data_IF_073242718595
#
_entry.id   IF_073242718595
#
_cell.length_a   1.000
_cell.length_b   1.000
_cell.length_c   1.000
_cell.angle_alpha   90.00
_cell.angle_beta   90.00
_cell.angle_gamma   90.00
#
_symmetry.space_group_name_H-M   'P 1'
#
loop_
_entity.id
_entity.type
_entity.pdbx_description
1 polymer ?
#
# COMPACT_ATOMS: atom_id res chain seq x y z
N UNK A 1 16.17 -7.21 -0.20
CA UNK A 1 14.90 -6.17 0.46
C UNK A 1 14.39 -6.75 1.90
N UNK A 2 14.25 -5.80 2.78
CA UNK A 2 13.98 -5.69 3.84
C UNK A 2 12.59 -6.07 4.19
N UNK A 3 12.05 -7.02 4.82
CA UNK A 3 11.17 -7.12 5.30
C UNK A 3 10.34 -7.38 6.57
N UNK A 4 9.61 -6.83 7.19
CA UNK A 4 9.48 -7.10 8.54
C UNK A 4 8.02 -7.32 9.14
N UNK A 5 7.55 -8.88 9.78
CA UNK A 5 6.06 -9.58 9.74
C UNK A 5 5.83 -9.14 10.90
N UNK A 6 4.94 -8.52 10.72
CA UNK A 6 4.05 -8.55 12.49
C UNK A 6 2.95 -9.37 12.84
N UNK A 7 3.04 -9.41 13.44
CA UNK A 7 1.78 -10.90 13.98
C UNK A 7 1.84 -11.59 15.40
N UNK A 8 1.28 -11.80 16.44
CA UNK A 8 1.06 -12.21 17.62
C UNK A 8 1.85 -13.80 17.63
N UNK A 9 1.66 -14.38 16.53
CA UNK A 9 1.43 -15.84 16.49
C UNK A 9 3.07 -16.15 16.06
N UNK A 10 3.80 -16.22 17.01
CA UNK A 10 5.37 -16.72 16.30
C UNK A 10 5.60 -17.88 15.32
N UNK A 11 4.98 -18.93 15.38
CA UNK A 11 4.45 -20.10 14.15
C UNK A 11 4.37 -19.33 13.14
N UNK A 12 3.22 -18.62 13.13
CA UNK A 12 2.84 -18.22 11.69
C UNK A 12 4.41 -17.44 11.04
N UNK A 13 4.59 -16.44 12.07
CA UNK A 13 6.03 -15.72 11.57
C UNK A 13 7.38 -16.48 11.35
N UNK A 14 7.24 -17.51 11.84
CA UNK A 14 8.59 -18.58 10.98
C UNK A 14 8.05 -19.13 9.75
N UNK A 15 6.94 -19.85 9.76
CA UNK A 15 6.75 -20.38 8.68
C UNK A 15 6.01 -19.46 7.51
N UNK A 16 6.23 -17.74 7.72
CA UNK A 16 5.67 -17.55 6.42
C UNK A 16 7.55 -16.90 6.34
N UNK A 17 8.49 -16.37 7.12
CA UNK A 17 9.73 -16.48 6.94
C UNK A 17 10.82 -17.19 6.34
N UNK A 18 10.25 -18.60 6.80
CA UNK A 18 10.79 -19.49 6.02
C UNK A 18 10.33 -19.66 4.06
N UNK A 19 8.89 -19.50 3.82
CA UNK A 19 8.50 -20.02 2.68
C UNK A 19 9.00 -18.38 2.05
N UNK A 20 8.77 -17.70 2.62
CA UNK A 20 9.51 -15.73 1.40
C UNK A 20 10.61 -16.16 1.47
N UNK A 21 11.59 -16.55 1.71
CA UNK A 21 13.15 -17.03 1.77
C UNK A 21 13.28 -17.67 0.61
N UNK A 22 12.33 -18.87 0.17
CA UNK A 22 12.68 -19.61 -0.54
C UNK A 22 12.26 -18.90 -2.11
N UNK A 23 11.43 -17.19 -1.81
CA UNK A 23 10.82 -16.91 -3.07
C UNK A 23 11.83 -15.77 -3.31
N UNK A 24 12.59 -15.25 -2.38
CA UNK A 24 13.14 -14.06 -2.07
C UNK A 24 14.45 -14.50 -1.27
N UNK A 25 15.75 -15.03 -2.29
CA UNK A 25 16.57 -15.66 -1.60
C UNK A 25 17.73 -14.48 -0.96
N UNK A 26 17.49 -13.42 -1.77
CA UNK A 26 18.11 -11.56 -1.34
C UNK A 26 17.71 -10.44 0.12
N UNK A 27 16.09 -11.46 0.40
CA UNK A 27 15.01 -11.11 1.66
C UNK A 27 15.91 -10.52 2.71
N UNK A 28 16.48 -9.51 3.62
CA UNK A 28 16.21 -9.38 4.75
C UNK A 28 14.96 -9.91 5.65
N UNK A 29 14.76 -11.01 6.34
CA UNK A 29 13.07 -10.72 6.71
C UNK A 29 13.22 -10.68 8.25
N UNK A 30 12.56 -10.39 9.30
CA UNK A 30 12.75 -9.87 10.49
C UNK A 30 11.29 -9.86 10.99
N UNK A 31 10.79 -10.89 12.09
CA UNK A 31 9.39 -11.32 12.92
C UNK A 31 9.51 -10.70 14.26
N UNK A 32 8.70 -9.83 14.12
CA UNK A 32 8.63 -9.14 15.56
C UNK A 32 6.86 -9.00 15.84
N UNK A 33 6.24 -9.27 17.21
CA UNK A 33 5.32 -9.83 17.73
C UNK A 33 4.35 -8.77 18.54
N UNK A 34 4.67 -7.63 18.22
CA UNK A 34 3.91 -6.11 18.78
C UNK A 34 4.23 -5.36 18.01
N UNK A 35 3.81 -4.28 17.30
CA UNK A 35 4.12 -3.09 16.58
C UNK A 35 5.13 -2.03 17.39
N UNK A 36 5.23 -2.08 18.65
CA UNK A 36 6.34 -1.49 19.49
C UNK A 36 7.66 -1.73 19.41
N UNK A 37 7.83 -3.02 19.24
CA UNK A 37 8.68 -3.80 18.24
C UNK A 37 9.56 -3.84 17.08
N UNK A 38 8.87 -2.87 16.08
CA UNK A 38 9.43 -2.75 15.20
C UNK A 38 10.20 -1.73 15.20
N UNK A 39 10.16 -0.41 15.79
CA UNK A 39 11.06 0.51 15.64
C UNK A 39 12.66 0.28 15.56
N UNK A 40 12.83 0.07 16.51
CA UNK A 40 14.64 -0.27 16.22
C UNK A 40 14.81 -0.98 14.83
N UNK A 41 14.41 -1.82 14.39
CA UNK A 41 14.35 -2.45 12.63
C UNK A 41 14.14 -1.29 11.82
N UNK A 42 13.72 -0.35 12.09
CA UNK A 42 13.32 0.72 10.84
C UNK A 42 14.37 1.82 10.96
N UNK A 43 14.52 1.90 12.43
CA UNK A 43 16.67 2.80 12.10
C UNK A 43 17.22 2.42 11.80
N UNK A 44 17.78 1.13 11.56
CA UNK A 44 19.01 0.68 10.56
C UNK A 44 18.41 0.01 9.17
N UNK A 45 16.81 0.11 8.50
CA UNK A 45 16.54 -0.18 7.27
C UNK A 45 16.37 1.25 6.51
N UNK A 46 17.01 1.42 5.78
CA UNK A 46 16.70 2.90 5.02
C UNK A 46 15.24 2.45 3.61
N UNK A 47 15.18 1.26 3.59
CA UNK A 47 13.78 0.36 2.86
C UNK A 47 13.19 -0.42 3.69
N UNK A 48 11.91 -0.33 4.07
CA UNK A 48 11.73 -1.53 4.66
C UNK A 48 9.98 -1.78 4.26
N UNK A 49 9.68 -2.94 3.92
CA UNK A 49 8.02 -3.61 3.87
C UNK A 49 7.86 -4.14 5.22
N UNK A 50 6.47 -3.85 5.89
CA UNK A 50 5.49 -4.18 6.66
C UNK A 50 4.86 -5.29 6.56
N UNK A 51 4.89 -6.47 7.01
CA UNK A 51 3.68 -7.28 6.36
C UNK A 51 2.97 -7.11 7.84
N UNK A 52 1.79 -6.59 7.82
CA UNK A 52 1.00 -6.22 8.94
C UNK A 52 -0.27 -7.00 9.79
N UNK A 53 0.02 -8.21 10.20
CA UNK A 53 -1.56 -9.07 10.55
C UNK A 53 -1.97 -7.72 11.10
N UNK A 54 -3.73 -7.91 10.55
CA UNK A 54 -4.69 -6.85 11.10
C UNK A 54 -5.78 -8.19 11.12
N UNK A 55 -6.53 -8.43 12.88
CA UNK A 55 -7.15 -9.22 13.31
C UNK A 55 -7.93 -7.65 13.57
N UNK A 56 -9.44 -8.11 13.33
CA UNK A 56 -10.92 -7.58 13.18
C UNK A 56 -11.17 -6.31 14.51
N UNK A 57 -10.10 -6.31 14.78
CA UNK A 57 -10.86 -4.74 16.07
C UNK A 57 -10.21 -3.26 15.43
N UNK A 58 -11.28 -3.02 15.37
CA UNK A 58 -11.08 -1.58 14.27
C UNK A 58 -10.10 -0.46 15.64
N UNK A 59 -9.25 0.31 14.68
CA UNK A 59 -8.40 1.57 15.00
C UNK A 59 -7.44 1.53 15.87
N UNK A 60 -6.73 0.13 16.02
CA UNK A 60 -5.65 -0.06 17.10
C UNK A 60 -4.21 0.22 16.25
N UNK A 61 -4.37 0.01 14.98
CA UNK A 61 -3.38 0.45 13.87
C UNK A 61 -2.97 1.76 13.50
N UNK A 62 -4.30 2.49 13.41
CA UNK A 62 -4.10 3.80 13.19
C UNK A 62 -3.28 5.01 13.07
N UNK A 63 -2.85 4.76 14.29
CA UNK A 63 -1.81 6.05 15.20
C UNK A 63 -0.58 5.18 14.54
N UNK A 64 -0.36 4.12 14.47
CA UNK A 64 0.49 3.21 14.18
C UNK A 64 1.33 3.64 12.98
N UNK A 65 0.06 3.71 11.92
CA UNK A 65 0.42 3.92 10.31
C UNK A 65 0.21 5.30 10.37
N UNK A 66 -0.31 6.17 10.86
CA UNK A 66 0.21 7.81 10.97
C UNK A 66 1.57 7.54 11.45
N UNK A 67 2.13 7.40 11.99
CA UNK A 67 3.37 7.67 12.91
C UNK A 67 4.72 7.20 11.97
N UNK A 68 3.95 5.74 11.26
CA UNK A 68 5.01 5.29 10.14
C UNK A 68 5.25 6.19 8.74
N UNK A 69 3.85 7.06 8.78
CA UNK A 69 4.32 7.53 7.17
C UNK A 69 4.31 8.91 7.45
N UNK A 70 4.67 9.55 8.72
CA UNK A 70 5.35 10.81 8.80
C UNK A 70 6.51 10.89 9.62
N UNK A 71 7.28 9.82 9.90
CA UNK A 71 8.59 9.48 10.28
C UNK A 71 9.39 8.51 9.54
N UNK A 72 9.00 7.76 8.54
CA UNK A 72 9.69 6.75 7.55
C UNK A 72 9.02 6.53 6.51
N UNK A 73 9.45 7.70 5.04
CA UNK A 73 8.64 8.16 4.05
C UNK A 73 9.24 6.48 3.13
N UNK A 74 9.74 6.01 3.29
CA UNK A 74 10.51 4.81 2.54
C UNK A 74 9.97 3.20 3.17
N UNK A 75 9.11 3.61 4.18
CA UNK A 75 8.20 1.77 4.48
C UNK A 75 7.31 1.97 3.84
N UNK A 76 6.63 0.78 3.48
CA UNK A 76 5.39 0.47 2.46
C UNK A 76 5.15 -0.50 3.60
N UNK A 77 3.66 -0.91 3.68
CA UNK A 77 2.83 -1.58 4.72
C UNK A 77 1.70 -2.42 3.63
N UNK A 78 1.74 -3.52 3.60
CA UNK A 78 1.00 -4.42 3.08
C UNK A 78 0.08 -4.87 4.21
N UNK A 79 -0.91 -4.98 4.25
CA UNK A 79 -1.85 -5.75 5.66
C UNK A 79 -2.50 -6.97 4.94
N UNK A 80 -2.10 -7.85 6.01
CA UNK A 80 -2.73 -9.27 6.21
C UNK A 80 -4.13 -9.08 7.08
N UNK A 81 -4.80 -9.84 5.91
CA UNK A 81 -6.30 -9.84 6.79
C UNK A 81 -7.33 -11.50 6.66
N UNK A 82 -7.73 -11.76 7.51
CA UNK A 82 -8.71 -12.85 7.53
C UNK A 82 -9.70 -13.18 6.73
N UNK A 83 -10.31 -11.88 6.55
CA UNK A 83 -11.38 -11.59 5.65
C UNK A 83 -11.12 -10.54 4.88
N UNK A 84 -11.83 -10.27 3.76
CA UNK A 84 -11.94 -8.65 3.12
C UNK A 84 -13.49 -8.48 3.70
N UNK A 85 -13.31 -7.28 4.36
CA UNK A 85 -14.48 -6.70 4.68
C UNK A 85 -14.51 -5.22 4.25
N UNK A 86 -15.47 -4.26 3.50
CA UNK A 86 -15.39 -3.33 2.82
C UNK A 86 -14.76 -1.95 3.32
N UNK A 87 -15.61 -2.42 5.08
CA UNK A 87 -15.46 -1.24 6.45
C UNK A 87 -14.00 -0.99 6.51
N UNK A 88 -13.21 -2.55 6.74
CA UNK A 88 -11.98 -3.09 7.25
C UNK A 88 -11.09 -1.84 6.07
N UNK A 89 -11.40 -2.70 5.05
CA UNK A 89 -10.23 -2.03 3.81
C UNK A 89 -10.56 -0.62 3.78
N UNK A 90 -11.43 0.23 3.58
CA UNK A 90 -11.75 1.45 3.53
C UNK A 90 -11.07 2.07 4.59
N UNK A 91 -10.52 1.36 5.83
CA UNK A 91 -10.76 2.18 6.99
C UNK A 91 -8.77 2.06 7.33
N UNK A 92 -8.04 0.96 6.34
CA UNK A 92 -6.56 0.81 6.20
C UNK A 92 -5.97 1.64 5.21
N UNK A 93 -7.15 1.63 4.05
CA UNK A 93 -6.88 2.74 2.81
C UNK A 93 -6.49 4.32 3.07
N UNK A 94 -7.11 4.59 4.12
CA UNK A 94 -6.94 5.82 4.88
C UNK A 94 -5.50 6.29 5.30
N UNK A 95 -4.81 5.52 5.65
CA UNK A 95 -3.32 5.11 5.89
C UNK A 95 -2.17 5.00 5.15
N UNK A 96 -2.50 5.13 4.33
CA UNK A 96 -1.34 5.15 3.33
C UNK A 96 -0.67 3.73 3.13
N UNK A 97 -1.63 2.69 3.29
CA UNK A 97 -1.11 0.98 3.10
C UNK A 97 -1.21 1.00 1.67
N UNK A 98 -0.10 0.18 1.02
CA UNK A 98 -0.04 -0.01 0.13
C UNK A 98 -0.41 -1.30 -0.53
N UNK A 99 -1.00 -2.41 -0.22
CA UNK A 99 -1.47 -3.66 -0.22
C UNK A 99 -2.35 -3.78 0.87
N UNK A 100 -3.45 -4.77 0.41
CA UNK A 100 -4.16 -5.56 1.29
C UNK A 100 -4.70 -7.51 0.66
N UNK A 101 -3.67 -8.04 1.17
CA UNK A 101 -4.14 -9.96 1.28
C UNK A 101 -4.48 -10.39 2.31
N UNK A 102 -4.99 -11.42 1.30
CA UNK A 102 -5.71 -12.57 2.53
C UNK A 102 -4.46 -13.42 3.09
N UNK A 103 -4.41 -13.73 4.50
CA UNK A 103 -3.83 -14.42 5.50
C UNK A 103 -3.64 -16.12 4.50
N UNK A 104 -4.68 -16.47 4.05
CA UNK A 104 -5.14 -17.60 3.55
C UNK A 104 -4.58 -17.88 1.90
N UNK A 105 -3.68 -16.62 1.77
CA UNK A 105 -2.64 -16.80 0.34
C UNK A 105 -1.53 -17.26 0.47
N UNK A 106 -1.16 -17.88 -0.39
CA UNK A 106 -0.07 -18.52 -1.11
C UNK A 106 1.19 -17.90 -0.27
N UNK A 107 2.37 -18.30 -0.44
CA UNK A 107 3.41 -17.83 -0.04
C UNK A 107 3.97 -17.21 -1.01
N UNK A 108 3.49 -17.78 -2.02
CA UNK A 108 4.19 -17.36 -3.63
C UNK A 108 3.23 -16.10 -4.07
N UNK A 109 2.27 -15.97 -3.76
CA UNK A 109 1.14 -14.80 -3.38
C UNK A 109 1.56 -13.29 -2.80
N UNK A 110 1.94 -14.03 -1.96
CA UNK A 110 2.45 -13.11 -0.21
C UNK A 110 3.74 -12.06 -1.02
N UNK A 111 4.36 -13.36 -1.70
CA UNK A 111 6.01 -12.76 -2.31
C UNK A 111 5.68 -11.99 -3.23
N UNK A 112 4.96 -12.30 -4.35
CA UNK A 112 4.68 -11.23 -5.62
C UNK A 112 3.91 -10.32 -4.99
N UNK A 113 3.38 -10.06 -4.43
CA UNK A 113 2.31 -8.86 -3.40
C UNK A 113 3.58 -7.56 -2.90
N UNK A 114 4.58 -8.20 -2.23
CA UNK A 114 6.12 -7.76 -1.84
C UNK A 114 6.49 -6.83 -3.08
N UNK A 115 6.30 -7.72 -4.44
CA UNK A 115 7.32 -7.58 -5.44
C UNK A 115 7.16 -6.49 -6.02
N UNK A 116 5.17 -6.81 -6.02
CA UNK A 116 4.59 -5.86 -7.02
C UNK A 116 4.79 -3.95 -6.05
N UNK A 117 4.52 -4.13 -4.48
CA UNK A 117 4.42 -2.91 -3.79
C UNK A 117 6.17 -2.49 -4.16
N UNK A 118 6.99 -3.21 -4.04
CA UNK A 118 8.67 -2.82 -4.10
C UNK A 118 9.00 -2.15 -5.06
N UNK A 119 7.90 -1.98 -6.45
CA UNK A 119 7.48 -1.47 -7.62
C UNK A 119 7.03 -0.24 -7.51
N UNK A 120 6.47 0.34 -6.35
CA UNK A 120 5.76 1.28 -6.31
C UNK A 120 4.10 1.43 -6.85
N UNK A 121 3.62 0.12 -6.82
CA UNK A 121 2.43 -0.54 -7.25
C UNK A 121 1.34 -0.72 -6.03
N UNK A 122 0.30 -0.24 -6.34
CA UNK A 122 -0.64 -1.08 -5.20
C UNK A 122 -1.16 -2.36 -5.46
N UNK A 123 -1.44 -3.19 -4.19
CA UNK A 123 -1.68 -4.42 -4.24
C UNK A 123 -2.91 -4.88 -3.46
N UNK A 124 -4.26 -4.71 -4.18
CA UNK A 124 -5.69 -5.35 -3.81
C UNK A 124 -6.16 -6.71 -4.04
N UNK A 125 -7.25 -7.29 -3.54
CA UNK A 125 -7.47 -8.51 -3.79
C UNK A 125 -8.59 -8.08 -4.77
N UNK A 126 -8.68 -9.46 -5.76
CA UNK A 126 -9.78 -9.20 -7.11
C UNK A 126 -10.70 -10.16 -6.51
N UNK A 127 -11.12 -9.68 -5.30
CA UNK A 127 -12.77 -10.26 -4.77
C UNK A 127 -13.73 -9.87 -5.00
N UNK A 128 -13.85 -8.76 -6.17
CA UNK A 128 -15.28 -8.35 -7.28
C UNK A 128 -15.35 -7.32 -6.02
N UNK A 129 -14.99 -6.77 -5.20
CA UNK A 129 -15.29 -5.97 -4.16
C UNK A 129 -15.79 -4.22 -4.24
N UNK A 130 -16.97 -4.50 -4.70
CA UNK A 130 -16.68 -2.71 -5.38
C UNK A 130 -16.54 -1.93 -4.24
N UNK A 131 -15.27 -1.29 -4.60
CA UNK A 131 -15.47 -0.03 -3.49
C UNK A 131 -16.43 0.82 -3.18
N UNK A 132 -17.73 0.60 -2.52
CA UNK A 132 -18.78 1.14 -2.38
C UNK A 132 -18.55 2.06 -1.49
N UNK A 133 -18.32 3.25 -1.18
CA UNK A 133 -18.46 4.04 0.20
C UNK A 133 -17.03 4.76 -0.23
N UNK A 134 -16.66 5.41 -0.62
CA UNK A 134 -15.92 6.41 -0.90
C UNK A 134 -16.81 7.48 -1.82
N UNK A 135 -17.79 8.03 -1.21
CA UNK A 135 -18.36 8.73 -2.08
C UNK A 135 -17.72 10.23 -1.47
N UNK A 136 -16.45 10.51 -2.28
CA UNK A 136 -15.76 11.71 -2.44
C UNK A 136 -16.70 12.26 -3.66
N UNK A 137 -17.82 13.58 -2.97
CA UNK A 137 -18.34 14.17 -3.53
C UNK A 137 -17.30 14.82 -4.92
N UNK A 138 -16.45 14.25 -5.46
CA UNK A 138 -15.81 14.60 -6.37
C UNK A 138 -15.40 13.98 -7.13
N UNK A 139 -16.18 14.83 -8.54
CA UNK A 139 -16.37 14.76 -9.58
C UNK A 139 -14.59 15.04 -10.06
N UNK A 140 -13.61 14.08 -10.71
CA UNK A 140 -12.31 14.34 -11.26
C UNK A 140 -12.39 15.66 -12.36
N UNK A 141 -13.48 15.36 -12.35
CA UNK A 141 -13.78 16.50 -14.12
C UNK A 141 -13.49 17.72 -13.45
N UNK A 142 -12.62 18.70 -13.69
CA UNK A 142 -12.54 20.27 -13.54
C UNK A 142 -11.61 20.03 -12.42
N UNK A 143 -10.98 19.58 -11.22
CA UNK A 143 -10.34 19.52 -10.58
C UNK A 143 -9.06 19.39 -10.98
N UNK A 144 -8.77 18.40 -11.52
CA UNK A 144 -7.30 18.04 -12.17
C UNK A 144 -6.76 18.84 -13.60
N UNK A 145 -5.55 19.31 -14.10
CA UNK A 145 -5.26 19.75 -15.08
C UNK A 145 -5.10 18.55 -15.75
N UNK A 146 -5.48 18.56 -17.38
CA UNK A 146 -5.06 17.48 -18.10
C UNK A 146 -3.68 16.67 -18.00
N UNK A 147 -2.63 17.58 -17.65
CA UNK A 147 -1.63 16.45 -16.98
C UNK A 147 -1.32 15.29 -15.81
N UNK A 148 -2.32 16.45 -14.69
CA UNK A 148 -2.39 15.64 -13.76
C UNK A 148 -3.66 14.41 -13.57
N UNK A 149 -4.07 14.85 -14.70
CA UNK A 149 -5.60 13.30 -14.89
C UNK A 149 -4.24 12.16 -16.12
N UNK A 150 -3.52 12.70 -16.29
CA UNK A 150 -2.62 11.32 -17.41
C UNK A 150 -1.65 10.67 -16.23
N UNK A 151 -1.50 11.49 -15.70
CA UNK A 151 -0.68 10.96 -13.90
C UNK A 151 -1.75 9.91 -13.29
N UNK A 152 -2.58 10.72 -12.93
CA UNK A 152 -3.95 9.69 -12.53
C UNK A 152 -4.06 8.37 -13.00
N UNK A 153 -4.24 8.48 -14.16
CA UNK A 153 -4.80 7.40 -15.29
C UNK A 153 -3.72 6.31 -14.98
N UNK A 154 -2.66 6.92 -15.26
CA UNK A 154 -1.14 6.00 -14.91
C UNK A 154 -1.10 5.49 -13.69
N UNK A 155 -1.31 6.43 -12.45
CA UNK A 155 -1.59 5.61 -11.02
C UNK A 155 -2.46 4.31 -11.09
N UNK A 156 -3.79 4.58 -11.60
CA UNK A 156 -5.31 3.82 -11.69
C UNK A 156 -4.63 2.39 -12.09
N UNK A 157 -3.78 2.53 -13.40
CA UNK A 157 -3.17 1.15 -14.50
C UNK A 157 -2.27 0.78 -13.51
N UNK A 158 -1.92 1.19 -12.26
CA UNK A 158 -0.75 0.42 -11.75
C UNK A 158 0.74 0.99 -12.03
N UNK A 159 1.24 2.34 -12.93
CA UNK A 159 2.14 2.33 -13.29
C UNK A 159 3.33 2.95 -11.61
N UNK A 160 4.33 2.37 -11.86
CA UNK A 160 5.16 3.35 -10.81
C UNK A 160 5.69 4.38 -11.16
N UNK A 161 6.25 5.27 -10.44
CA UNK A 161 7.04 6.14 -10.48
C UNK A 161 7.65 6.77 -11.32
N UNK A 162 8.71 5.78 -11.78
CA UNK A 162 9.58 5.13 -12.57
C UNK A 162 9.02 5.46 -14.21
N UNK A 163 7.84 4.22 -14.39
CA UNK A 163 7.38 4.29 -15.51
C UNK A 163 6.68 5.60 -15.79
N UNK A 164 5.69 5.86 -14.98
CA UNK A 164 4.99 7.37 -15.15
C UNK A 164 6.18 8.69 -15.81
N UNK A 165 7.79 8.63 -15.40
CA UNK A 165 8.58 9.78 -15.73
C UNK A 165 8.41 9.29 -16.99
N UNK A 166 8.65 8.17 -17.46
CA UNK A 166 9.01 7.38 -19.22
C UNK A 166 8.27 7.46 -19.83
N UNK A 167 7.06 7.69 -19.08
CA UNK A 167 5.84 7.02 -20.52
C UNK A 167 5.14 9.16 -21.20
N UNK A 168 5.56 9.70 -19.38
CA UNK A 168 5.14 11.47 -19.51
C UNK A 168 6.22 11.91 -19.95
N UNK A 169 7.96 11.21 -20.07
CA UNK A 169 9.19 12.22 -20.76
C UNK A 169 9.15 13.44 -19.93
N UNK A 170 9.04 13.33 -18.36
CA UNK A 170 8.99 14.07 -17.45
C UNK A 170 10.15 13.53 -16.24
N UNK A 171 10.94 14.17 -15.50
CA UNK A 171 11.34 13.78 -14.29
C UNK A 171 10.83 13.08 -13.19
N UNK A 172 11.36 12.24 -12.58
CA UNK A 172 10.69 11.51 -11.15
C UNK A 172 10.52 12.62 -9.96
N UNK A 173 10.95 13.29 -9.55
CA UNK A 173 11.04 14.39 -9.46
C UNK A 173 9.15 15.10 -9.57
N UNK A 174 9.33 15.73 -11.05
CA UNK A 174 8.10 16.45 -11.42
C UNK A 174 6.81 15.28 -11.03
N UNK A 175 7.12 13.56 -11.58
CA UNK A 175 6.32 12.78 -11.03
C UNK A 175 6.05 12.98 -9.16
N UNK A 176 6.29 12.87 -8.56
CA UNK A 176 6.19 13.51 -7.18
C UNK A 176 5.22 14.62 -7.04
N UNK A 177 5.82 15.69 -7.42
CA UNK A 177 5.10 17.03 -7.49
C UNK A 177 3.66 16.93 -7.84
N UNK A 178 3.06 15.86 -9.25
CA UNK A 178 2.12 16.19 -9.60
C UNK A 178 0.91 15.28 -8.54
N UNK A 179 1.90 14.27 -8.28
CA UNK A 179 1.38 12.80 -7.04
C UNK A 179 0.82 13.91 -5.93
N UNK A 180 1.53 14.16 -5.16
CA UNK A 180 1.24 15.43 -3.98
C UNK A 180 0.29 16.36 -4.58
N UNK A 181 0.05 17.53 -5.73
CA UNK A 181 -1.16 18.12 -6.20
C UNK A 181 -2.45 17.38 -6.48
N UNK A 182 -1.97 15.76 -6.68
CA UNK A 182 -3.51 15.25 -6.97
C UNK A 182 -4.01 14.98 -5.90
N UNK A 183 -3.09 14.58 -4.56
CA UNK A 183 -3.66 14.05 -3.34
C UNK A 183 -4.45 15.49 -2.56
N UNK A 184 -3.80 16.81 -2.66
CA UNK A 184 -4.61 17.26 -2.08
C UNK A 184 -5.62 18.00 -3.26
N UNK A 185 -5.59 18.20 -4.33
CA UNK A 185 -7.01 18.41 -5.20
C UNK A 185 -8.13 17.29 -4.94
N UNK A 186 -7.96 16.23 -5.04
CA UNK A 186 -8.85 14.84 -4.90
C UNK A 186 -9.21 15.02 -3.25
N UNK A 187 -8.65 15.54 -2.44
CA UNK A 187 -8.94 15.14 -0.82
C UNK A 187 -8.27 13.75 -0.65
N UNK A 188 -7.53 13.12 -1.22
CA UNK A 188 -6.83 11.67 -0.93
C UNK A 188 -5.51 11.66 -0.41
N UNK A 189 -5.21 11.02 0.85
CA UNK A 189 -3.82 11.06 1.59
C UNK A 189 -2.84 10.32 0.77
N UNK A 190 -3.21 9.59 -0.22
CA UNK A 190 -1.93 8.28 -0.45
C UNK A 190 -2.73 7.84 -2.15
N UNK A 191 -1.33 7.45 -2.86
CA UNK A 191 -2.11 6.84 -4.55
C UNK A 191 -2.84 5.76 -4.58
N UNK A 192 -3.44 4.68 -3.10
CA UNK A 192 -3.92 3.78 -3.66
C UNK A 192 -5.85 4.64 -3.53
N UNK A 193 -5.36 5.52 -2.90
CA UNK A 193 -7.44 6.22 -3.06
C UNK A 193 -7.18 7.25 -4.05
N UNK A 194 -6.02 7.82 -4.49
CA UNK A 194 -6.14 8.24 -5.98
C UNK A 194 -6.86 7.45 -6.91
N UNK A 195 -6.39 6.50 -7.39
CA UNK A 195 -6.46 5.18 -7.66
C UNK A 195 -8.26 5.20 -7.42
N UNK A 196 -8.60 4.73 -6.89
CA UNK A 196 -10.11 4.09 -6.35
C UNK A 196 -10.59 5.64 -6.91
N UNK A 197 -10.51 6.77 -6.64
CA UNK A 197 -11.33 7.62 -7.15
C UNK A 197 -11.75 7.96 -8.43
N UNK A 198 -10.82 7.65 -9.12
CA UNK A 198 -10.68 7.49 -10.89
C UNK A 198 -11.35 6.14 -11.25
N UNK A 199 -11.09 4.59 -11.01
CA UNK A 199 -12.02 3.84 -11.47
C UNK A 199 -13.64 4.08 -10.25
N UNK A 200 -13.66 4.32 -9.87
CA UNK A 200 -15.04 4.67 -9.41
C UNK A 200 -15.53 5.78 -10.44
N UNK A 201 -15.09 6.92 -10.52
CA UNK A 201 -15.87 7.83 -11.60
C UNK A 201 -16.11 7.14 -12.90
N UNK A 202 -15.23 6.33 -13.46
CA UNK A 202 -15.43 5.66 -15.02
C UNK A 202 -16.12 4.51 -14.77
N UNK A 203 -16.66 4.45 -13.46
CA UNK A 203 -17.49 3.11 -13.76
C UNK A 203 -19.25 3.92 -13.78
N UNK A 204 -19.24 5.28 -13.44
CA UNK A 204 -20.73 5.92 -13.25
C UNK A 204 -21.24 5.90 -14.41
#
# INVERSE_FOLDING_TARGET
MNVVIIDKSPVFIQGLSVGLNDFMHDANIVGVRDIDDVWPFLEEMHNAFILLNCNRENGEYSFFLETLHEKYINVSVIIMVDAIERHILNNYLKHHVMGVILKTSSVDSIAQALKTVSMGMVCLPDDGVIYEGWSVDNSVKGKLSERQHEVLQLIASGASNKQISRTLNISAGTVKSHLESIFRRLNVRNRTQAAIVLLEEERR
#
